data_IF_907166111081
#
_entry.id   IF_907166111081
#
_cell.length_a   1.000
_cell.length_b   1.000
_cell.length_c   1.000
_cell.angle_alpha   90.00
_cell.angle_beta   90.00
_cell.angle_gamma   90.00
#
_symmetry.space_group_name_H-M   'P 1'
#
loop_
_entity.id
_entity.type
_entity.pdbx_description
1 polymer ?
#
# COMPACT_ATOMS: atom_id res chain seq x y z
N UNK A 1 -6.04 5.86 -17.82
CA UNK A 1 -6.03 5.88 -16.44
C UNK A 1 -7.42 6.81 -15.80
N UNK A 2 -8.65 7.55 -16.48
CA UNK A 2 -9.97 7.66 -15.70
C UNK A 2 -10.60 5.96 -16.14
N UNK A 3 -10.60 5.17 -16.84
CA UNK A 3 -10.80 4.19 -16.67
C UNK A 3 -10.43 2.76 -15.35
N UNK A 4 -9.32 2.94 -15.33
CA UNK A 4 -8.30 1.92 -14.36
C UNK A 4 -8.64 2.25 -13.05
N UNK A 5 -8.96 3.73 -12.49
CA UNK A 5 -9.50 4.38 -11.40
C UNK A 5 -10.59 3.95 -10.95
N UNK A 6 -11.64 4.12 -11.93
CA UNK A 6 -13.27 3.61 -11.86
C UNK A 6 -13.34 2.27 -11.37
N UNK A 7 -12.38 1.28 -12.11
CA UNK A 7 -12.32 -0.27 -11.84
C UNK A 7 -11.29 -0.82 -10.62
N UNK A 8 -11.05 -0.01 -10.31
CA UNK A 8 -9.89 -0.08 -8.70
C UNK A 8 -10.83 0.19 -7.95
N UNK A 9 -11.68 1.99 -7.95
CA UNK A 9 -12.60 2.17 -6.97
C UNK A 9 -13.60 0.73 -7.19
N UNK A 10 -14.46 0.63 -7.65
CA UNK A 10 -15.57 -0.15 -7.89
C UNK A 10 -14.95 -1.54 -7.25
N UNK A 11 -14.03 -2.46 -7.39
CA UNK A 11 -13.31 -3.50 -6.69
C UNK A 11 -13.27 -3.46 -5.56
N UNK A 12 -12.64 -1.72 -4.72
CA UNK A 12 -12.46 -2.23 -3.52
C UNK A 12 -13.53 -2.13 -2.74
N UNK A 13 -14.64 -1.03 -2.98
CA UNK A 13 -15.74 -1.16 -2.56
C UNK A 13 -16.62 -2.27 -2.66
N UNK A 14 -16.47 -3.17 -3.55
CA UNK A 14 -17.27 -4.16 -3.85
C UNK A 14 -16.15 -5.49 -2.62
N UNK A 15 -15.15 -4.99 -2.44
CA UNK A 15 -14.28 -6.07 -1.25
C UNK A 15 -14.94 -5.71 0.06
N UNK A 16 -14.62 -4.09 0.21
CA UNK A 16 -15.08 -3.74 1.96
C UNK A 16 -16.29 -3.02 2.20
N UNK A 17 -17.09 -3.18 1.60
CA UNK A 17 -18.28 -2.12 1.55
C UNK A 17 -18.30 -0.46 1.77
N UNK A 18 -19.15 0.11 1.01
CA UNK A 18 -19.07 1.99 0.78
C UNK A 18 -19.32 1.92 2.01
N UNK A 19 -18.56 2.60 3.30
CA UNK A 19 -19.09 3.28 4.25
C UNK A 19 -17.93 4.85 4.11
N UNK A 20 -18.34 5.57 4.85
CA UNK A 20 -17.60 6.91 4.80
C UNK A 20 -16.27 6.69 4.74
N UNK A 21 -15.55 6.07 5.45
CA UNK A 21 -14.17 5.91 5.81
C UNK A 21 -14.08 5.13 4.68
N UNK A 22 -14.24 4.22 3.77
CA UNK A 22 -13.38 3.80 2.69
C UNK A 22 -13.91 4.93 1.79
N UNK A 23 -14.70 5.39 1.36
CA UNK A 23 -14.78 6.36 0.58
C UNK A 23 -14.04 7.39 0.70
N UNK A 24 -13.71 7.90 1.84
CA UNK A 24 -12.78 9.04 2.14
C UNK A 24 -11.36 8.44 1.70
N UNK A 25 -11.08 7.03 2.11
CA UNK A 25 -9.72 6.51 1.99
C UNK A 25 -9.20 6.72 0.29
N UNK A 26 -10.63 6.44 -0.82
CA UNK A 26 -10.50 6.55 -2.26
C UNK A 26 -10.56 7.85 -2.76
N UNK A 27 -10.65 9.14 -1.96
CA UNK A 27 -10.13 9.88 -2.25
C UNK A 27 -8.75 10.63 -2.38
N UNK A 28 -7.72 9.72 -1.39
CA UNK A 28 -6.42 10.18 -1.48
C UNK A 28 -5.49 9.10 -2.15
N UNK A 29 -6.55 8.37 -2.92
CA UNK A 29 -6.09 6.87 -3.39
C UNK A 29 -6.00 7.01 -5.13
N UNK A 30 -5.20 7.01 -6.24
CA UNK A 30 -5.43 6.46 -7.10
C UNK A 30 -4.67 5.47 -7.93
N UNK A 31 -4.90 4.68 -9.13
CA UNK A 31 -4.52 4.03 -9.73
C UNK A 31 -3.59 4.39 -10.48
N UNK A 32 -2.29 4.14 -10.50
CA UNK A 32 -1.47 5.21 -11.70
C UNK A 32 -0.35 4.03 -12.65
N UNK A 33 0.47 4.86 -12.81
CA UNK A 33 1.94 4.56 -13.81
C UNK A 33 2.91 5.23 -12.71
N UNK A 34 3.65 3.82 -12.66
CA UNK A 34 5.44 4.45 -11.77
C UNK A 34 6.22 4.90 -12.72
N UNK A 35 6.95 5.27 -13.16
CA UNK A 35 8.26 5.32 -13.74
C UNK A 35 9.29 4.97 -12.72
N UNK A 36 9.62 4.15 -13.18
CA UNK A 36 11.09 4.08 -12.54
C UNK A 36 12.21 4.14 -13.64
N UNK A 37 13.21 5.35 -12.88
CA UNK A 37 13.96 6.13 -13.24
C UNK A 37 15.39 5.70 -13.84
N UNK A 38 15.66 4.37 -12.96
CA UNK A 38 16.43 3.18 -12.83
C UNK A 38 16.59 2.64 -13.94
N UNK A 39 14.87 1.57 -13.99
CA UNK A 39 14.98 0.52 -14.22
C UNK A 39 14.61 0.38 -15.95
N UNK A 40 14.29 1.69 -16.46
CA UNK A 40 13.26 1.71 -17.47
C UNK A 40 11.78 0.86 -17.23
N UNK A 41 11.81 1.01 -16.21
CA UNK A 41 10.38 -0.22 -16.38
C UNK A 41 9.23 0.46 -15.80
N UNK A 42 8.01 0.39 -16.32
CA UNK A 42 6.58 1.14 -16.33
C UNK A 42 6.22 0.28 -15.75
N UNK A 43 5.61 0.05 -13.98
CA UNK A 43 5.01 -0.85 -13.52
C UNK A 43 3.81 0.45 -13.46
N UNK A 44 2.40 -0.22 -12.59
CA UNK A 44 1.11 0.40 -12.75
C UNK A 44 0.70 -0.38 -11.01
N UNK A 45 0.73 0.61 -10.01
CA UNK A 45 0.43 0.64 -9.18
C UNK A 45 -0.66 1.68 -8.42
N UNK A 46 -0.80 1.37 -6.98
CA UNK A 46 -1.82 2.36 -6.44
C UNK A 46 -0.99 3.37 -5.36
N UNK A 47 -0.89 4.42 -5.81
CA UNK A 47 0.05 5.92 -5.57
C UNK A 47 -1.04 6.73 -4.41
N UNK A 48 -0.92 7.55 -4.01
CA UNK A 48 -1.01 8.75 -3.10
C UNK A 48 -1.20 9.88 -4.57
N UNK A 49 -2.57 10.06 -4.21
CA UNK A 49 -3.22 10.75 -5.63
C UNK A 49 -2.53 12.05 -5.61
N UNK A 50 -2.13 12.44 -7.00
CA UNK A 50 -1.36 13.53 -7.43
C UNK A 50 -0.21 13.56 -6.76
N UNK A 51 0.80 12.57 -6.04
CA UNK A 51 2.10 12.42 -5.81
C UNK A 51 2.58 11.74 -6.20
N UNK A 52 3.74 11.60 -6.40
CA UNK A 52 4.95 10.18 -7.02
C UNK A 52 5.44 9.21 -5.98
N UNK A 53 4.45 9.00 -4.85
CA UNK A 53 4.39 8.41 -3.92
C UNK A 53 3.95 6.71 -3.98
N UNK A 54 4.13 5.81 -4.00
CA UNK A 54 3.59 4.26 -3.97
C UNK A 54 3.43 3.90 -2.54
N UNK A 55 2.44 3.18 -2.11
CA UNK A 55 1.54 2.55 -1.17
C UNK A 55 2.58 1.32 -0.59
N UNK A 56 3.52 1.13 -1.97
CA UNK A 56 4.44 0.03 -1.30
C UNK A 56 5.55 0.32 -0.90
N UNK A 57 5.62 1.54 -1.42
CA UNK A 57 6.91 2.38 -0.58
C UNK A 57 6.62 3.06 0.96
N UNK A 58 5.31 3.38 1.16
CA UNK A 58 4.84 3.87 2.41
C UNK A 58 5.43 2.39 3.25
N UNK A 59 4.28 1.31 3.10
CA UNK A 59 4.76 -0.12 3.84
C UNK A 59 6.01 -0.70 3.91
N UNK A 60 7.12 -0.56 2.71
CA UNK A 60 8.36 -0.25 3.22
C UNK A 60 9.21 0.24 4.14
N UNK A 61 8.37 1.61 4.00
CA UNK A 61 9.01 2.36 5.15
C UNK A 61 8.72 2.39 6.27
N UNK A 62 7.49 1.24 6.59
CA UNK A 62 6.75 1.14 8.00
C UNK A 62 8.02 -0.84 8.46
N UNK A 63 8.49 -1.10 7.20
CA UNK A 63 8.85 -2.22 7.74
C UNK A 63 10.07 -1.71 8.17
N UNK A 64 11.15 -0.97 8.06
CA UNK A 64 11.91 -0.35 8.67
C UNK A 64 11.80 0.18 9.92
N UNK A 65 10.59 -0.06 10.78
CA UNK A 65 10.72 0.75 12.35
C UNK A 65 10.82 -0.86 13.04
N UNK A 66 12.02 -0.76 13.57
CA UNK A 66 12.26 -1.96 14.76
C UNK A 66 11.30 -2.29 15.37
N UNK A 67 10.82 -1.75 15.66
CA UNK A 67 9.68 -1.33 17.10
C UNK A 67 8.50 -1.65 17.12
N UNK A 68 7.61 -1.99 17.33
CA UNK A 68 6.33 -1.75 17.67
C UNK A 68 5.56 -0.27 17.82
N UNK A 69 4.93 0.29 16.64
CA UNK A 69 5.03 1.99 17.31
C UNK A 69 4.31 1.85 18.43
N UNK A 70 3.88 2.71 19.11
CA UNK A 70 3.14 2.96 20.60
C UNK A 70 1.52 3.07 20.82
N UNK A 71 0.93 3.56 19.85
CA UNK A 71 -0.53 3.34 19.54
C UNK A 71 -0.65 1.80 18.88
N UNK A 72 -0.10 1.54 18.22
CA UNK A 72 0.09 -0.49 17.85
C UNK A 72 -0.01 -1.33 18.61
N UNK A 73 0.63 -0.74 19.99
CA UNK A 73 0.93 -1.85 21.45
C UNK A 73 -0.28 -1.86 22.15
N UNK A 74 -0.83 -0.42 22.31
CA UNK A 74 -1.79 0.03 23.15
C UNK A 74 -3.35 -0.98 22.44
N UNK A 75 -3.25 -1.26 20.95
CA UNK A 75 -4.05 -2.53 20.55
C UNK A 75 -4.00 -3.76 20.86
N UNK A 76 -2.36 -4.18 20.94
CA UNK A 76 -2.32 -5.55 20.63
C UNK A 76 -0.85 -5.88 21.30
N UNK A 77 -1.23 -5.49 22.97
CA UNK A 77 0.07 -5.41 24.37
C UNK A 77 1.15 -6.54 23.66
N UNK A 78 0.64 -7.80 23.18
CA UNK A 78 1.04 -9.27 23.10
C UNK A 78 2.41 -9.26 21.61
N UNK A 79 1.93 -8.33 20.87
CA UNK A 79 2.13 -7.91 19.31
C UNK A 79 4.46 -8.14 19.89
N UNK A 80 4.77 -9.02 19.11
CA UNK A 80 6.61 -8.72 19.11
C UNK A 80 6.91 -7.84 17.91
N UNK A 81 8.05 -7.32 18.45
CA UNK A 81 8.49 -6.65 16.83
C UNK A 81 8.70 -7.83 15.92
N UNK A 82 9.08 -8.86 16.34
CA UNK A 82 9.51 -10.15 14.76
C UNK A 82 8.31 -10.51 14.24
N UNK A 83 7.12 -10.09 15.06
CA UNK A 83 6.28 -10.52 14.67
C UNK A 83 5.53 -9.20 13.70
N UNK A 84 5.54 -8.01 14.06
CA UNK A 84 5.56 -6.32 13.60
C UNK A 84 6.28 -6.40 12.27
N UNK A 85 7.27 -7.07 12.62
CA UNK A 85 7.90 -7.07 10.65
C UNK A 85 7.13 -7.76 9.68
N UNK A 86 7.28 -9.17 10.59
CA UNK A 86 7.02 -9.84 9.63
C UNK A 86 5.50 -9.74 8.94
N UNK A 87 4.51 -8.78 10.18
CA UNK A 87 3.15 -8.58 9.65
C UNK A 87 3.33 -7.07 8.26
N UNK A 88 4.27 -6.63 8.76
CA UNK A 88 4.75 -5.27 7.83
C UNK A 88 5.21 -5.74 6.12
N UNK A 89 6.20 -6.46 6.70
CA UNK A 89 7.18 -7.29 5.30
C UNK A 89 5.78 -8.13 4.13
N UNK A 90 4.98 -8.91 4.98
CA UNK A 90 3.70 -9.64 4.47
C UNK A 90 2.96 -8.52 3.50
N UNK A 91 2.68 -7.58 4.25
CA UNK A 91 1.46 -6.55 3.30
C UNK A 91 2.75 -5.87 2.37
N UNK A 92 3.84 -5.37 2.64
CA UNK A 92 4.42 -5.12 1.63
C UNK A 92 4.72 -5.91 0.13
N UNK A 93 5.15 -7.06 0.24
CA UNK A 93 4.90 -8.14 -0.51
C UNK A 93 3.65 -8.51 -1.45
N UNK A 94 2.46 -8.42 -0.40
CA UNK A 94 0.84 -8.27 -1.21
C UNK A 94 0.85 -7.09 -2.08
N UNK A 95 1.37 -5.76 -1.59
CA UNK A 95 1.28 -4.73 -2.48
C UNK A 95 2.06 -5.08 -4.00
N UNK A 96 3.70 -5.50 -3.71
CA UNK A 96 3.93 -5.50 -4.86
C UNK A 96 3.80 -6.57 -5.63
N UNK A 97 3.37 -7.56 -5.40
CA UNK A 97 2.48 -9.17 -5.87
C UNK A 97 1.42 -8.60 -6.96
N UNK A 98 0.77 -7.68 -6.51
CA UNK A 98 -0.67 -6.87 -6.99
C UNK A 98 -0.23 -6.12 -7.99
N UNK A 99 0.89 -5.20 -7.96
CA UNK A 99 1.38 -4.02 -8.72
C UNK A 99 2.30 -4.79 -9.75
N UNK A 100 2.18 -6.29 -9.96
CA UNK A 100 3.56 -6.84 -10.87
C UNK A 100 5.02 -5.98 -10.78
N UNK A 101 5.10 -5.42 -9.83
CA UNK A 101 6.38 -4.67 -9.36
C UNK A 101 7.62 -5.73 -8.44
N UNK A 102 8.35 -6.02 -9.44
CA UNK A 102 9.31 -6.86 -9.09
C UNK A 102 10.58 -5.87 -8.59
N UNK A 103 10.42 -5.60 -7.24
CA UNK A 103 11.94 -5.23 -6.30
C UNK A 103 12.76 -6.38 -6.27
N UNK A 104 14.06 -6.61 -7.24
CA UNK A 104 15.14 -7.40 -6.67
C UNK A 104 15.88 -6.79 -5.40
N UNK A 105 15.47 -7.72 -4.19
CA UNK A 105 16.00 -7.01 -2.72
C UNK A 105 17.49 -7.69 -2.74
#
# INVERSE_FOLDING_TARGET
>A
MIRKNQEFREKFLALTSETEENVNCLKHLEYGKLTDSEAERVTSGVKIKGKDIVISEIMNAMEDIEYVPEPVKEYYPDLTNEEWQAATRFVTVMLLLISGEVFLF
#
